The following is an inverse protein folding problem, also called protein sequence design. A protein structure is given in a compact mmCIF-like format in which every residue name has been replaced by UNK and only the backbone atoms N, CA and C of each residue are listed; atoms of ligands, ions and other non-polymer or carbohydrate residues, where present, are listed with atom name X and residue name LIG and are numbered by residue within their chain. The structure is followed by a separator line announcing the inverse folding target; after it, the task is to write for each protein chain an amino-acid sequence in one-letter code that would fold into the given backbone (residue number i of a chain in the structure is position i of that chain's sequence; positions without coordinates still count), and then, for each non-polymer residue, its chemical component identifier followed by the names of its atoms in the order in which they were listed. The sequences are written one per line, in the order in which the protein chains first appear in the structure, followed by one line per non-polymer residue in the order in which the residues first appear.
data_IF_498379027126
#
_entry.id   IF_498379027126
#
_cell.length_a   1.000
_cell.length_b   1.000
_cell.length_c   1.000
_cell.angle_alpha   90.00
_cell.angle_beta   90.00
_cell.angle_gamma   90.00
#
_symmetry.space_group_name_H-M   'P 1'
#
loop_
_entity.id
_entity.type
_entity.pdbx_description
1 polymer ?
#
# COMPACT_ATOMS: atom_id res chain seq x y z
N UNK A 1 -9.35 -26.83 -10.19
CA UNK A 1 -9.86 -25.87 -8.78
C UNK A 1 -9.24 -24.16 -9.31
N UNK A 2 -10.13 -23.47 -9.50
CA UNK A 2 -10.20 -22.12 -9.79
C UNK A 2 -10.84 -21.73 -8.36
N UNK A 3 -9.87 -21.06 -7.72
CA UNK A 3 -10.20 -20.27 -6.49
C UNK A 3 -10.32 -18.77 -6.89
N UNK A 4 -11.85 -18.38 -7.16
CA UNK A 4 -12.52 -16.81 -7.87
C UNK A 4 -11.67 -16.36 -7.00
N UNK A 5 -10.77 -15.67 -7.50
CA UNK A 5 -10.03 -14.38 -6.33
C UNK A 5 -11.24 -13.06 -6.67
N UNK A 6 -11.52 -12.52 -5.14
CA UNK A 6 -12.47 -11.60 -5.37
C UNK A 6 -12.24 -10.31 -5.93
N UNK A 7 -12.37 -10.06 -7.18
CA UNK A 7 -12.25 -8.31 -7.96
C UNK A 7 -12.64 -7.71 -7.41
N UNK A 8 -12.50 -6.87 -6.33
CA UNK A 8 -12.50 -5.75 -6.13
C UNK A 8 -10.83 -4.68 -5.63
N UNK A 9 -10.82 -3.53 -4.86
CA UNK A 9 -10.21 -2.59 -4.61
C UNK A 9 -10.07 -3.12 -3.56
N UNK A 10 -11.12 -3.64 -2.40
CA UNK A 10 -10.41 -4.06 -1.41
C UNK A 10 -10.18 -5.60 -1.34
N UNK A 11 -10.35 -6.23 -1.87
CA UNK A 11 -9.75 -7.45 -1.89
C UNK A 11 -8.03 -7.80 -2.43
N UNK A 12 -8.16 -6.75 -3.68
CA UNK A 12 -6.63 -6.15 -3.96
C UNK A 12 -5.61 -5.97 -3.16
N UNK A 13 -6.50 -5.12 -2.21
CA UNK A 13 -5.49 -4.11 -1.08
C UNK A 13 -5.39 -4.66 0.21
N UNK A 14 -5.74 -5.84 0.84
CA UNK A 14 -5.72 -7.41 1.38
C UNK A 14 -4.51 -8.26 1.40
N UNK A 15 -4.69 -8.52 -0.59
CA UNK A 15 -3.71 -9.25 -1.01
C UNK A 15 -1.98 -8.75 -0.84
N UNK A 16 -2.26 -7.31 -1.64
CA UNK A 16 -0.94 -6.87 -1.82
C UNK A 16 -0.16 -6.28 -0.43
N UNK A 17 -0.96 -6.10 0.08
CA UNK A 17 -0.30 -5.46 1.71
C UNK A 17 0.11 -6.88 2.15
N UNK A 18 -0.60 -8.11 2.05
CA UNK A 18 -0.43 -9.41 2.76
C UNK A 18 1.02 -10.19 2.36
N UNK A 19 1.05 -9.68 0.82
CA UNK A 19 2.44 -10.43 -0.56
C UNK A 19 3.58 -9.56 0.04
N UNK A 20 3.39 -8.25 0.01
CA UNK A 20 4.51 -7.48 0.27
C UNK A 20 5.31 -7.06 1.35
N UNK A 21 4.55 -7.73 2.91
CA UNK A 21 4.68 -7.44 3.89
C UNK A 21 4.34 -7.97 4.94
N UNK A 22 3.20 -9.15 4.52
CA UNK A 22 3.24 -9.95 5.75
C UNK A 22 2.17 -9.94 6.43
N UNK A 23 1.61 -8.55 6.80
CA UNK A 23 0.95 -7.49 7.56
C UNK A 23 -0.59 -7.83 6.95
N UNK A 24 -1.73 -8.18 7.78
CA UNK A 24 -2.75 -8.70 7.70
C UNK A 24 -3.69 -7.03 7.77
N UNK A 25 -4.50 -6.41 7.21
CA UNK A 25 -5.29 -5.69 7.09
C UNK A 25 -6.84 -6.00 8.26
N UNK A 26 -6.36 -5.39 9.66
CA UNK A 26 -8.06 -5.83 10.20
C UNK A 26 -9.10 -4.36 9.75
N UNK A 27 -8.75 -3.51 9.21
CA UNK A 27 -9.68 -2.65 9.22
C UNK A 27 -9.48 -1.39 7.92
N UNK A 28 -10.04 -1.29 6.92
CA UNK A 28 -9.72 -0.08 6.21
C UNK A 28 -10.99 0.94 7.13
N UNK A 29 -9.99 2.17 6.88
CA UNK A 29 -10.60 3.14 7.68
C UNK A 29 -11.18 4.42 6.81
N UNK A 30 -10.79 4.47 5.72
CA UNK A 30 -11.27 5.41 4.28
C UNK A 30 -10.22 5.30 2.99
N UNK A 31 -10.66 5.51 2.34
CA UNK A 31 -10.19 6.16 1.34
C UNK A 31 -9.28 7.79 1.07
N UNK A 32 -7.92 7.63 1.28
CA UNK A 32 -7.31 8.84 1.00
C UNK A 32 -7.29 9.54 0.00
N UNK A 33 -6.57 9.16 -1.34
CA UNK A 33 -6.67 9.86 -2.68
C UNK A 33 -5.95 8.99 -3.43
N UNK A 34 -5.53 9.29 -5.50
CA UNK A 34 -4.87 8.22 -5.75
C UNK A 34 -4.17 9.51 -7.02
N UNK A 35 -3.37 9.03 -7.11
CA UNK A 35 -2.11 9.78 -8.00
C UNK A 35 -2.01 8.61 -9.49
N UNK A 36 -1.59 9.14 -10.41
CA UNK A 36 -1.00 8.45 -11.87
C UNK A 36 0.20 8.65 -11.62
N UNK A 37 0.89 7.23 -12.38
CA UNK A 37 2.54 7.40 -12.55
C UNK A 37 2.48 6.50 -13.87
N UNK A 38 3.73 6.97 -14.69
CA UNK A 38 3.96 5.54 -15.59
C UNK A 38 5.01 4.52 -14.88
N UNK A 39 4.14 3.22 -15.57
CA UNK A 39 4.42 2.21 -15.41
C UNK A 39 5.53 1.40 -16.03
N UNK A 40 6.82 0.63 -15.79
CA UNK A 40 7.69 0.00 -16.48
C UNK A 40 7.35 0.01 -17.76
N UNK A 41 5.95 -0.59 -18.08
CA UNK A 41 5.72 -1.05 -19.58
C UNK A 41 5.35 0.24 -20.36
N UNK A 42 5.71 1.36 -20.43
CA UNK A 42 5.20 3.16 -20.68
C UNK A 42 3.77 3.05 -20.69
N UNK A 43 2.80 2.18 -19.96
CA UNK A 43 1.27 2.44 -19.65
C UNK A 43 1.20 3.84 -18.39
N UNK A 44 -0.21 4.12 -18.36
CA UNK A 44 -0.65 5.10 -17.33
C UNK A 44 -1.13 3.98 -15.79
N UNK A 45 -0.34 4.05 -14.99
CA UNK A 45 -1.09 2.91 -14.28
C UNK A 45 -1.71 4.06 -13.07
N UNK A 46 -2.81 4.18 -12.41
CA UNK A 46 -3.67 4.44 -11.23
C UNK A 46 -3.26 3.54 -9.88
N UNK A 47 -2.62 4.62 -8.73
CA UNK A 47 -2.93 4.03 -7.51
C UNK A 47 -3.79 4.78 -6.75
N UNK A 48 -4.95 3.87 -5.83
CA UNK A 48 -5.41 3.81 -4.88
C UNK A 48 -4.72 4.09 -3.62
N UNK A 49 -4.82 4.89 -2.77
CA UNK A 49 -4.46 4.37 -1.34
C UNK A 49 -5.47 4.68 -0.58
N UNK A 50 -5.34 3.88 0.81
CA UNK A 50 -6.11 3.55 1.62
C UNK A 50 -5.72 3.87 3.02
N UNK A 51 -6.43 4.32 4.25
CA UNK A 51 -6.19 4.95 5.29
C UNK A 51 -6.36 2.83 6.07
N UNK A 52 -5.63 2.19 6.92
CA UNK A 52 -5.82 0.91 6.92
C UNK A 52 -5.26 1.11 9.08
N UNK A 53 -5.80 0.07 9.38
CA UNK A 53 -5.30 -0.78 10.87
C UNK A 53 -4.73 -2.18 10.32
N UNK A 54 -3.56 -2.87 10.90
CA UNK A 54 -3.49 -3.93 10.89
C UNK A 54 -3.56 -4.42 12.38
N UNK A 55 -3.61 -6.08 11.98
CA UNK A 55 -4.23 -6.77 13.41
C UNK A 55 -2.86 -6.60 14.57
N UNK A 56 -1.27 -7.01 13.86
CA UNK A 56 -0.17 -6.76 14.79
C UNK A 56 0.83 -5.93 13.39
N UNK A 57 1.42 -4.76 14.16
CA UNK A 57 2.84 -4.67 12.92
C UNK A 57 3.77 -4.79 12.88
N UNK A 58 4.04 -5.70 13.65
CA UNK A 58 5.19 -6.89 13.88
C UNK A 58 5.03 -8.81 13.48
N UNK A 59 5.53 -9.38 12.94
CA UNK A 59 6.93 -9.02 11.96
C UNK A 59 6.26 -8.81 10.89
N UNK A 60 7.04 -7.59 10.32
CA UNK A 60 7.42 -7.25 8.90
C UNK A 60 8.17 -8.04 7.88
N UNK A 61 7.33 -9.09 7.19
CA UNK A 61 8.32 -9.73 6.05
C UNK A 61 8.43 -9.39 4.43
N UNK A 62 9.25 -8.65 4.35
CA UNK A 62 9.72 -8.49 2.81
C UNK A 62 9.50 -8.89 1.92
N UNK A 63 8.98 -9.28 0.63
CA UNK A 63 9.24 -10.47 -0.62
C UNK A 63 10.01 -9.87 -1.62
N UNK A 64 9.30 -8.05 -2.63
CA UNK A 64 9.59 -7.57 -3.13
C UNK A 64 10.70 -6.00 -2.75
N UNK A 65 10.83 -6.12 -1.55
CA UNK A 65 11.38 -5.23 -0.98
C UNK A 65 12.70 -5.05 -0.21
N UNK A 66 13.56 -4.65 -0.52
CA UNK A 66 15.05 -4.68 0.48
C UNK A 66 14.95 -4.32 1.86
N UNK A 67 13.77 -2.99 1.89
CA UNK A 67 13.99 -2.18 3.44
C UNK A 67 12.47 -2.04 3.63
N UNK A 68 12.45 -1.79 5.23
CA UNK A 68 10.97 -0.81 4.94
C UNK A 68 11.50 0.54 6.72
N UNK A 69 10.47 0.93 6.36
CA UNK A 69 11.16 2.24 7.60
C UNK A 69 9.09 2.66 8.00
N UNK A 70 8.85 2.44 9.70
CA UNK A 70 7.60 3.03 10.05
C UNK A 70 8.36 4.59 10.51
N UNK A 71 7.03 5.59 9.65
CA UNK A 71 7.66 7.11 9.56
C UNK A 71 6.44 7.78 10.51
N UNK A 72 6.61 8.97 11.30
CA UNK A 72 5.61 9.99 11.50
C UNK A 72 5.55 10.70 10.19
N UNK A 73 4.75 11.52 9.99
CA UNK A 73 4.25 12.78 8.46
C UNK A 73 5.83 13.93 8.77
N UNK A 74 5.69 14.11 10.02
CA UNK A 74 6.96 15.20 10.49
C UNK A 74 8.44 14.56 10.38
N UNK A 75 8.58 13.32 10.12
CA UNK A 75 10.16 12.56 9.92
C UNK A 75 9.84 10.94 8.82
N UNK A 76 9.48 12.07 7.80
CA UNK A 76 8.98 11.21 6.28
C UNK A 76 10.46 10.83 5.77
N UNK A 77 10.95 9.86 5.05
CA UNK A 77 11.93 9.88 4.42
C UNK A 77 11.97 10.10 3.10
N UNK A 78 13.16 10.06 2.21
CA UNK A 78 13.11 10.96 0.89
C UNK A 78 11.87 9.88 0.26
N UNK A 79 11.17 9.93 -0.38
CA UNK A 79 9.95 9.82 -1.12
C UNK A 79 9.26 10.74 -2.39
N UNK A 80 8.71 10.05 -3.43
CA UNK A 80 7.97 10.79 -4.56
C UNK A 80 7.56 11.99 -4.15
N UNK A 81 7.29 12.97 -4.65
CA UNK A 81 5.99 14.11 -4.36
C UNK A 81 4.86 13.61 -4.09
N UNK A 82 4.60 12.74 -5.07
CA UNK A 82 3.22 11.87 -5.23
C UNK A 82 2.71 11.13 -3.90
N UNK A 83 4.01 10.39 -3.08
CA UNK A 83 3.72 10.12 -1.59
C UNK A 83 3.95 11.14 -0.94
N UNK A 84 4.46 11.74 -0.79
CA UNK A 84 4.75 13.43 -0.09
C UNK A 84 3.35 13.75 0.31
N UNK A 85 2.93 14.34 -0.50
CA UNK A 85 1.73 15.19 -0.99
C UNK A 85 -0.15 14.04 -0.56
N UNK A 86 0.48 12.39 -0.49
CA UNK A 86 -0.66 12.02 0.40
C UNK A 86 -0.48 11.75 2.01
N UNK A 87 0.76 12.00 2.20
CA UNK A 87 0.90 11.67 3.54
C UNK A 87 0.90 13.43 4.66
N UNK A 88 1.32 14.20 3.30
CA UNK A 88 1.12 15.55 4.34
C UNK A 88 -0.27 16.45 4.03
N UNK A 89 -0.48 17.55 4.78
CA UNK A 89 -1.61 18.25 4.30
C UNK A 89 -1.14 19.15 3.58
#
# INVERSE_FOLDING_TARGET
MFTQIPAGPSSALHRETAEETGLAIEQVTGYIRHFDYRNSWGGTTRQFNFAVTVEKTEPVVLTEHDAYRWALPADLPEVSDAVRNLITP
#
